data_IF_884279974637
#
_entry.id   IF_884279974637
#
_cell.length_a   1.000
_cell.length_b   1.000
_cell.length_c   1.000
_cell.angle_alpha   90.00
_cell.angle_beta   90.00
_cell.angle_gamma   90.00
#
_symmetry.space_group_name_H-M   'P 1'
#
loop_
_entity.id
_entity.type
_entity.pdbx_description
1 polymer ?
#
# COMPACT_ATOMS: atom_id res chain seq x y z
N UNK A 1 -5.50 8.72 -10.95
CA UNK A 1 -4.64 8.45 -10.23
C UNK A 1 -3.77 6.72 -9.98
N UNK A 2 -4.71 6.07 -9.71
CA UNK A 2 -5.04 4.83 -9.82
C UNK A 2 -4.32 3.89 -10.29
N UNK A 3 -5.15 4.46 -11.94
CA UNK A 3 -4.97 4.09 -13.47
C UNK A 3 -3.43 3.97 -14.00
N UNK A 4 -2.72 5.59 -13.30
CA UNK A 4 -1.18 5.87 -13.52
C UNK A 4 0.01 5.12 -12.86
N UNK A 5 -0.21 4.98 -11.45
CA UNK A 5 0.51 4.41 -10.49
C UNK A 5 0.22 3.20 -10.89
N UNK A 6 -0.76 2.68 -10.69
CA UNK A 6 -0.84 0.66 -10.67
C UNK A 6 -0.76 0.28 -12.09
N UNK A 7 -0.03 0.96 -13.07
CA UNK A 7 -0.37 0.30 -14.51
C UNK A 7 0.35 -0.98 -14.61
N UNK A 8 1.17 -1.90 -14.05
CA UNK A 8 1.79 -3.25 -14.04
C UNK A 8 0.62 -4.34 -13.04
N UNK A 9 -0.11 -3.81 -12.45
CA UNK A 9 -0.40 -4.63 -11.56
C UNK A 9 -1.65 -4.50 -10.79
N UNK A 10 -2.52 -3.54 -11.81
CA UNK A 10 -3.65 -2.77 -11.53
C UNK A 10 -5.05 -3.66 -10.66
N UNK A 11 -4.81 -5.01 -11.59
CA UNK A 11 -6.12 -5.67 -10.85
C UNK A 11 -5.56 -6.51 -9.33
N UNK A 12 -4.25 -6.70 -8.95
CA UNK A 12 -3.70 -6.95 -8.10
C UNK A 12 -3.75 -5.86 -7.17
N UNK A 13 -3.44 -4.65 -7.16
CA UNK A 13 -4.24 -3.26 -6.41
C UNK A 13 -5.88 -3.21 -5.99
N UNK A 14 -6.27 -3.55 -6.97
CA UNK A 14 -7.85 -3.60 -6.99
C UNK A 14 -8.73 -4.24 -5.60
N UNK A 15 -7.76 -5.91 -5.91
CA UNK A 15 -8.39 -7.14 -5.18
C UNK A 15 -7.96 -6.67 -3.57
N UNK A 16 -6.97 -5.94 -3.88
CA UNK A 16 -6.15 -6.23 -2.59
C UNK A 16 -6.90 -5.46 -1.45
N UNK A 17 -6.85 -5.86 -0.26
CA UNK A 17 -7.52 -5.30 1.10
C UNK A 17 -7.00 -3.43 1.36
N UNK A 18 -7.99 -3.11 2.47
CA UNK A 18 -7.27 -1.74 2.27
C UNK A 18 -7.31 -0.20 1.12
N UNK A 19 -7.73 -0.96 -0.31
CA UNK A 19 -7.41 0.02 -1.09
C UNK A 19 -8.27 1.75 -1.06
N UNK A 20 -8.91 1.62 -0.76
CA UNK A 20 -9.35 3.09 -0.03
C UNK A 20 -8.45 3.93 0.24
N UNK A 21 -7.71 3.77 1.34
CA UNK A 21 -6.56 3.59 2.41
C UNK A 21 -5.78 3.81 1.94
N UNK A 22 -5.06 3.06 1.03
CA UNK A 22 -3.73 3.47 0.35
C UNK A 22 -4.34 4.44 -0.42
N UNK A 23 -5.12 4.32 -1.28
CA UNK A 23 -5.20 5.52 -2.27
C UNK A 23 -5.38 6.89 -1.78
N UNK A 24 -6.16 7.19 -0.80
CA UNK A 24 -5.53 7.77 0.03
C UNK A 24 -4.74 8.69 0.64
N UNK A 25 -3.74 7.66 1.07
CA UNK A 25 -2.36 8.13 1.38
C UNK A 25 -1.70 7.95 0.14
N UNK A 26 -1.47 7.78 -0.96
CA UNK A 26 -1.30 7.99 -1.80
C UNK A 26 -1.62 9.42 -2.50
N UNK A 27 -2.74 10.03 -2.33
CA UNK A 27 -2.98 11.26 -2.60
C UNK A 27 -2.96 12.67 -1.62
N UNK A 28 -2.62 12.17 -0.39
CA UNK A 28 -1.95 12.79 0.43
C UNK A 28 -0.60 12.67 0.45
N UNK A 29 0.10 11.83 -0.20
CA UNK A 29 1.34 11.46 -0.75
C UNK A 29 1.74 12.73 -1.83
N UNK A 30 1.01 12.82 -2.71
CA UNK A 30 0.81 13.63 -3.82
C UNK A 30 0.71 15.26 -3.88
N UNK A 31 -0.26 15.33 -2.70
CA UNK A 31 -0.73 16.68 -2.71
C UNK A 31 0.21 17.38 -1.96
N UNK A 32 1.56 17.09 -0.99
CA UNK A 32 2.54 16.93 -0.39
C UNK A 32 3.83 16.68 -1.01
N UNK A 33 3.58 17.08 -2.60
CA UNK A 33 4.76 17.22 -3.68
C UNK A 33 5.71 15.43 -3.58
N UNK A 34 5.34 14.71 -3.48
CA UNK A 34 5.73 13.63 -3.19
C UNK A 34 6.18 13.04 -5.07
N UNK A 35 7.44 12.93 -5.44
CA UNK A 35 7.88 12.57 -7.14
C UNK A 35 6.88 11.00 -7.60
N UNK A 36 6.69 11.39 -8.48
CA UNK A 36 6.01 9.91 -8.88
C UNK A 36 7.13 8.86 -9.01
N UNK A 37 8.20 8.74 -9.18
CA UNK A 37 8.74 7.77 -8.60
C UNK A 37 8.84 7.44 -6.72
N UNK A 38 8.72 7.95 -6.23
CA UNK A 38 8.32 7.87 -4.89
C UNK A 38 6.93 7.75 -4.27
N UNK A 39 5.91 8.03 -5.24
CA UNK A 39 5.11 7.67 -5.33
C UNK A 39 4.01 5.75 -5.73
N UNK A 40 5.26 5.50 -6.88
CA UNK A 40 5.29 4.08 -7.30
C UNK A 40 5.99 2.96 -6.47
N UNK A 41 7.00 3.64 -5.65
CA UNK A 41 7.80 2.68 -4.67
C UNK A 41 6.63 2.55 -3.38
N UNK A 42 6.42 3.38 -2.94
CA UNK A 42 5.55 3.61 -1.81
C UNK A 42 3.91 2.86 -2.03
N UNK A 43 3.34 2.63 -3.16
CA UNK A 43 2.22 2.02 -3.82
C UNK A 43 2.73 0.20 -3.39
N UNK A 44 3.99 -0.11 -4.05
CA UNK A 44 4.18 -1.09 -4.20
C UNK A 44 4.65 -1.74 -2.30
N UNK A 45 5.42 -1.02 -1.44
CA UNK A 45 5.38 -1.24 -0.23
C UNK A 45 4.03 -1.62 0.45
N UNK A 46 3.29 -0.38 0.48
CA UNK A 46 1.87 -0.51 1.36
C UNK A 46 0.70 -2.09 0.56
N UNK A 47 0.91 -2.07 -0.49
CA UNK A 47 0.32 -3.26 -1.03
C UNK A 47 0.91 -4.56 -0.45
N UNK A 48 2.55 -4.69 -0.54
CA UNK A 48 3.12 -5.54 0.08
C UNK A 48 2.71 -5.65 1.80
N UNK A 49 3.44 -4.73 2.34
CA UNK A 49 2.81 -4.80 4.01
C UNK A 49 0.82 -5.55 3.85
N UNK A 50 0.17 -5.03 2.91
CA UNK A 50 -1.09 -5.51 3.43
C UNK A 50 -1.05 -7.03 3.23
N UNK A 51 -0.69 -7.44 2.41
CA UNK A 51 -0.12 -9.20 1.69
C UNK A 51 0.34 -9.58 3.04
N UNK A 52 1.86 -9.38 4.02
CA UNK A 52 3.03 -9.64 4.94
C UNK A 52 1.74 -9.42 5.86
N UNK A 53 1.06 -8.87 6.67
CA UNK A 53 0.76 -8.84 7.77
C UNK A 53 -1.14 -9.03 7.72
N UNK A 54 -1.58 -9.35 6.37
CA UNK A 54 -2.48 -10.58 6.19
C UNK A 54 -3.88 -9.32 6.64
N UNK A 55 -3.66 -8.01 6.38
CA UNK A 55 -4.80 -7.04 6.54
C UNK A 55 -6.18 -6.99 5.74
N UNK A 56 -6.96 -7.23 6.26
CA UNK A 56 -8.22 -7.49 5.62
C UNK A 56 -9.21 -6.12 5.83
N UNK A 57 -9.26 -5.43 7.09
CA UNK A 57 -9.73 -4.34 7.45
C UNK A 57 -8.94 -3.60 8.41
N UNK A 58 -8.92 -2.32 8.40
CA UNK A 58 -8.08 -1.01 9.44
C UNK A 58 -8.59 -1.81 11.21
N UNK A 59 -7.20 -2.08 11.16
CA UNK A 59 -6.86 -2.70 12.42
C UNK A 59 -5.63 -1.94 13.08
N UNK A 60 -5.34 -2.19 14.37
CA UNK A 60 -3.98 -1.82 15.05
C UNK A 60 -3.20 -3.51 14.89
N UNK A 61 -1.86 -2.94 14.61
CA UNK A 61 -0.91 -3.94 13.95
C UNK A 61 0.16 -3.74 15.00
N UNK A 62 0.55 -5.10 15.60
CA UNK A 62 1.73 -4.41 16.73
C UNK A 62 3.08 -4.77 16.31
N UNK A 63 4.21 -5.09 16.98
CA UNK A 63 5.53 -4.63 16.74
C UNK A 63 6.04 -6.22 16.36
N UNK A 64 5.20 -7.23 17.32
CA UNK A 64 5.42 -8.59 17.10
C UNK A 64 5.13 -8.91 15.89
N UNK A 65 3.79 -8.55 15.24
CA UNK A 65 2.98 -8.96 14.14
C UNK A 65 4.00 -7.91 12.86
N UNK A 66 4.49 -7.15 12.99
CA UNK A 66 5.52 -6.83 12.16
C UNK A 66 6.85 -7.70 11.60
N UNK A 67 7.69 -7.92 13.04
CA UNK A 67 8.77 -8.41 12.78
C UNK A 67 8.68 -10.03 12.49
N UNK A 68 7.44 -10.81 12.98
CA UNK A 68 7.26 -12.09 12.47
C UNK A 68 6.54 -12.33 11.24
N UNK A 69 5.82 -10.94 10.62
CA UNK A 69 5.95 -10.67 8.96
C UNK A 69 7.06 -10.67 8.21
N UNK A 70 8.34 -9.97 8.69
CA UNK A 70 9.45 -9.28 8.31
C UNK A 70 10.44 -10.56 7.69
N UNK A 71 10.31 -11.94 8.27
CA UNK A 71 10.98 -12.72 8.06
C UNK A 71 10.50 -13.81 7.18
N UNK A 72 9.53 -13.34 6.32
CA UNK A 72 8.92 -13.99 4.94
C UNK A 72 9.29 -13.65 3.93
#
# INVERSE_FOLDING_TARGET
MLEQLFKRNLNHHRNAPLLKERVEYLNYLSINNATEFRLKLIEGYLLRATELLRLQDRRMVTVEEIEAAAVK
#
